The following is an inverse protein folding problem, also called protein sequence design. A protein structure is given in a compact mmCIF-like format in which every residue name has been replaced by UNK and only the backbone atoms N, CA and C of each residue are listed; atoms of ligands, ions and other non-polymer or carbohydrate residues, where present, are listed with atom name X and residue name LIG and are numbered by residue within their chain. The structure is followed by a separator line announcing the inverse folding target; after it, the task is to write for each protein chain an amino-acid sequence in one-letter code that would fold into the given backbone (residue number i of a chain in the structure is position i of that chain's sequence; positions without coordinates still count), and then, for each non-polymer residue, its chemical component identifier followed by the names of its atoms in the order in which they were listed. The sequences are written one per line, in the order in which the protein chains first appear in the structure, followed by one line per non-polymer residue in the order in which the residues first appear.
data_IF_470926924309
#
_entry.id   IF_470926924309
#
_cell.length_a   1.000
_cell.length_b   1.000
_cell.length_c   1.000
_cell.angle_alpha   90.00
_cell.angle_beta   90.00
_cell.angle_gamma   90.00
#
_symmetry.space_group_name_H-M   'P 1'
#
loop_
_entity.id
_entity.type
_entity.pdbx_description
1 polymer ?
#
# COMPACT_ATOMS: atom_id res chain seq x y z
N UNK A 1 -2.20 -61.78 45.00
CA UNK A 1 -1.56 -61.76 43.18
C UNK A 1 -2.60 -61.37 42.36
N UNK A 2 -2.84 -60.87 42.21
CA UNK A 2 -3.72 -60.39 40.59
C UNK A 2 -4.98 -59.19 40.63
N UNK A 3 -4.08 -58.14 40.33
CA UNK A 3 -4.12 -56.71 39.42
C UNK A 3 -5.40 -55.77 40.04
N UNK A 4 -4.79 -54.71 40.50
CA UNK A 4 -5.10 -53.13 40.68
C UNK A 4 -4.75 -53.10 38.53
N UNK A 5 -5.83 -52.99 37.81
CA UNK A 5 -6.01 -52.78 37.19
C UNK A 5 -6.85 -51.85 36.24
N UNK A 6 -7.40 -51.11 37.06
CA UNK A 6 -9.23 -50.37 36.59
C UNK A 6 -8.96 -48.87 36.54
N UNK A 7 -8.18 -48.50 37.29
CA UNK A 7 -8.13 -47.17 37.75
C UNK A 7 -7.61 -46.25 36.60
N UNK A 8 -6.14 -46.69 36.31
CA UNK A 8 -5.11 -45.69 35.09
C UNK A 8 -6.28 -45.66 33.96
N UNK A 9 -7.60 -45.93 33.40
CA UNK A 9 -8.13 -45.62 32.17
C UNK A 9 -8.98 -44.42 32.48
N UNK A 10 -9.10 -43.71 33.38
CA UNK A 10 -10.36 -42.64 32.89
C UNK A 10 -9.56 -41.60 33.01
N UNK A 11 -8.17 -41.78 33.68
CA UNK A 11 -7.32 -40.34 33.42
C UNK A 11 -7.17 -39.94 31.60
N UNK A 12 -7.25 -40.51 31.01
CA UNK A 12 -6.94 -41.01 29.49
C UNK A 12 -8.03 -40.06 28.53
N UNK A 13 -9.17 -40.20 29.02
CA UNK A 13 -10.02 -39.15 28.58
C UNK A 13 -10.34 -37.80 28.72
N UNK A 14 -9.35 -37.20 29.93
CA UNK A 14 -9.68 -36.07 30.41
C UNK A 14 -8.24 -35.47 29.48
N UNK A 15 -7.40 -35.97 28.51
CA UNK A 15 -6.37 -35.15 27.90
C UNK A 15 -6.97 -34.73 26.03
N UNK A 16 -7.93 -35.76 25.54
CA UNK A 16 -8.37 -35.75 24.32
C UNK A 16 -9.86 -34.32 24.09
N UNK A 17 -9.94 -33.58 25.42
CA UNK A 17 -10.03 -32.17 25.22
C UNK A 17 -9.01 -31.65 24.54
N UNK A 18 -8.29 -31.64 24.00
CA UNK A 18 -7.53 -30.60 23.04
C UNK A 18 -8.20 -29.63 22.99
N UNK A 19 -8.65 -28.91 23.87
CA UNK A 19 -8.99 -27.15 23.88
C UNK A 19 -7.72 -26.54 22.82
N UNK A 20 -8.16 -25.77 21.68
CA UNK A 20 -7.40 -25.22 20.98
C UNK A 20 -6.68 -24.73 21.38
N UNK A 21 -5.24 -24.17 21.60
CA UNK A 21 -3.95 -23.88 21.68
C UNK A 21 -4.73 -22.63 20.80
N UNK A 22 -5.20 -21.20 22.04
CA UNK A 22 -5.34 -20.64 21.70
C UNK A 22 -4.35 -19.51 21.52
N UNK A 23 -3.63 -19.64 20.33
CA UNK A 23 -2.75 -18.75 20.28
C UNK A 23 -3.32 -17.43 20.72
N UNK A 24 -3.04 -16.99 22.04
CA UNK A 24 -3.10 -15.88 22.49
C UNK A 24 -1.80 -14.62 21.95
N UNK A 25 -2.93 -13.63 21.10
CA UNK A 25 -2.58 -12.63 20.44
C UNK A 25 -1.35 -11.65 21.29
N UNK A 26 0.10 -11.54 20.73
CA UNK A 26 0.72 -11.22 22.04
C UNK A 26 0.83 -10.09 21.33
N UNK A 27 0.58 -8.94 22.03
CA UNK A 27 1.16 -7.44 21.86
C UNK A 27 2.12 -7.36 21.01
N UNK A 28 2.94 -6.24 20.79
CA UNK A 28 4.19 -6.12 20.05
C UNK A 28 4.70 -7.43 19.21
N UNK A 29 3.97 -8.08 18.56
CA UNK A 29 4.34 -9.20 17.47
C UNK A 29 3.70 -9.11 16.24
N UNK A 30 5.22 -9.15 15.22
CA UNK A 30 4.60 -9.17 14.07
C UNK A 30 4.44 -10.69 13.74
N UNK A 31 3.32 -10.71 12.89
CA UNK A 31 2.66 -12.03 12.09
C UNK A 31 3.27 -12.41 11.43
N UNK A 32 3.92 -11.34 10.04
CA UNK A 32 4.56 -12.09 8.72
C UNK A 32 5.95 -10.74 8.42
N UNK A 33 6.73 -11.65 8.26
CA UNK A 33 7.84 -10.71 7.63
C UNK A 33 8.61 -11.26 6.38
N UNK A 34 8.66 -10.37 5.56
CA UNK A 34 9.08 -9.90 4.16
C UNK A 34 10.74 -9.47 3.78
N UNK A 35 11.19 -9.92 3.38
CA UNK A 35 13.02 -9.48 2.79
C UNK A 35 13.66 -8.81 4.22
N UNK A 36 14.36 -9.71 4.60
CA UNK A 36 15.99 -9.39 5.17
C UNK A 36 17.24 -8.97 4.28
N UNK A 37 17.65 -7.73 3.92
CA UNK A 37 18.82 -7.51 3.66
C UNK A 37 19.33 -5.77 3.87
N UNK A 38 19.86 -5.67 5.00
CA UNK A 38 20.97 -4.31 5.07
C UNK A 38 22.31 -4.34 4.65
N UNK A 39 22.02 -3.59 3.49
CA UNK A 39 23.32 -3.54 2.67
C UNK A 39 23.44 -1.83 2.40
N UNK A 40 24.55 -1.18 2.04
CA UNK A 40 24.65 0.01 2.61
C UNK A 40 24.01 0.92 1.58
N UNK A 41 22.76 1.66 2.20
CA UNK A 41 22.49 2.76 0.90
C UNK A 41 20.98 3.09 1.16
N UNK A 42 20.12 2.35 1.74
CA UNK A 42 18.83 2.08 1.83
C UNK A 42 17.64 1.06 2.68
N UNK A 43 17.49 1.37 3.84
CA UNK A 43 16.91 0.57 4.66
C UNK A 43 15.76 -0.48 4.81
N UNK A 44 16.60 -1.55 4.17
CA UNK A 44 15.34 -2.82 3.93
C UNK A 44 15.29 -3.50 5.09
N UNK A 45 13.68 -3.56 5.24
CA UNK A 45 13.13 -3.86 6.22
C UNK A 45 11.67 -3.91 6.14
N UNK A 46 11.21 -5.54 6.02
CA UNK A 46 9.05 -5.48 5.61
C UNK A 46 8.83 -6.43 6.74
N UNK A 47 7.74 -5.89 7.43
CA UNK A 47 6.78 -6.91 8.15
C UNK A 47 5.39 -6.30 8.12
N UNK A 48 5.00 -7.31 8.02
CA UNK A 48 3.20 -6.53 7.15
C UNK A 48 2.36 -6.67 7.85
N UNK A 49 2.33 -7.58 8.90
CA UNK A 49 0.96 -7.41 9.99
C UNK A 49 1.59 -7.19 11.47
N UNK A 50 1.54 -6.22 12.02
CA UNK A 50 2.15 -5.69 13.55
C UNK A 50 0.73 -5.99 14.32
N UNK A 51 0.62 -6.74 15.69
CA UNK A 51 -0.19 -6.69 16.71
C UNK A 51 0.40 -5.96 17.53
N UNK A 52 -0.35 -4.63 17.58
CA UNK A 52 -0.01 -3.48 18.82
C UNK A 52 -1.52 -3.89 20.14
N UNK A 53 -2.19 -4.63 19.81
CA UNK A 53 -3.08 -4.67 20.82
C UNK A 53 -4.16 -6.04 20.79
N UNK A 54 -4.76 -6.01 22.21
CA UNK A 54 -5.24 -7.35 21.94
C UNK A 54 -6.25 -8.04 20.71
N UNK A 55 -6.71 -6.37 20.71
CA UNK A 55 -8.14 -6.77 19.69
C UNK A 55 -7.47 -5.69 18.23
N UNK A 56 -6.65 -5.09 18.27
CA UNK A 56 -6.35 -4.60 17.12
C UNK A 56 -4.93 -5.14 16.40
N UNK A 57 -4.92 -5.34 15.06
CA UNK A 57 -3.70 -5.49 13.95
C UNK A 57 -3.63 -4.21 12.80
N UNK A 58 -2.06 -3.80 12.10
CA UNK A 58 -2.11 -2.90 11.55
C UNK A 58 -1.33 -3.88 10.13
N UNK A 59 -2.26 -3.85 8.81
CA UNK A 59 -1.47 -4.34 7.64
C UNK A 59 -0.85 -3.08 7.47
N UNK A 60 1.10 -3.36 7.63
CA UNK A 60 2.04 -2.61 7.06
C UNK A 60 2.71 -3.22 5.62
N UNK A 61 2.02 -2.16 4.42
CA UNK A 61 2.90 -2.57 3.14
C UNK A 61 3.67 -1.65 2.80
N UNK A 62 5.21 -2.34 3.16
CA UNK A 62 6.29 -0.98 3.17
C UNK A 62 6.99 -1.37 1.40
N UNK A 63 7.10 -0.34 1.04
CA UNK A 63 7.41 0.51 -0.22
C UNK A 63 8.82 0.81 -0.17
N UNK A 64 10.15 0.04 0.06
CA UNK A 64 11.13 0.75 -0.17
C UNK A 64 11.44 1.78 1.47
N UNK A 65 12.01 3.11 1.26
CA UNK A 65 12.01 3.74 2.47
C UNK A 65 10.66 4.37 2.84
N UNK A 66 9.26 4.07 2.14
CA UNK A 66 8.22 4.37 2.65
C UNK A 66 7.34 3.26 3.11
N UNK A 67 6.25 3.60 3.71
CA UNK A 67 4.95 2.67 3.87
C UNK A 67 3.67 3.03 3.96
N UNK A 68 2.74 2.18 3.56
CA UNK A 68 1.48 2.16 3.39
C UNK A 68 0.56 1.45 4.70
N UNK A 69 -0.04 1.83 5.60
CA UNK A 69 -0.72 1.27 6.61
C UNK A 69 -2.09 1.05 6.74
N UNK A 70 -2.84 0.07 7.01
CA UNK A 70 -4.25 -0.27 7.26
C UNK A 70 -4.72 -0.55 8.52
N UNK A 71 -5.46 -0.11 9.13
CA UNK A 71 -5.67 -0.50 10.34
C UNK A 71 -6.99 -1.17 10.38
N UNK A 72 -6.70 -2.15 11.58
CA UNK A 72 -7.94 -2.77 12.09
C UNK A 72 -8.51 -3.38 13.26
N UNK A 73 -9.52 -3.24 13.38
CA UNK A 73 -10.13 -4.37 14.17
C UNK A 73 -10.26 -5.46 14.79
N UNK A 74 -10.03 -6.72 15.60
CA UNK A 74 -10.20 -7.91 15.33
C UNK A 74 -11.56 -8.42 16.56
N UNK A 75 -12.71 -8.61 14.98
CA UNK A 75 -14.04 -8.91 15.79
C UNK A 75 -13.86 -10.38 16.57
N UNK A 76 -12.70 -11.38 15.95
CA UNK A 76 -13.11 -12.36 16.11
C UNK A 76 -11.53 -13.07 15.47
N UNK A 77 -11.23 -14.15 16.58
CA UNK A 77 -9.95 -14.57 16.22
C UNK A 77 -9.90 -16.67 16.61
N UNK A 78 -9.38 -17.10 16.00
CA UNK A 78 -9.25 -18.19 16.14
C UNK A 78 -7.81 -18.82 16.27
N UNK A 79 -7.15 -18.00 16.29
CA UNK A 79 -5.50 -18.20 15.94
C UNK A 79 -5.09 -18.26 14.47
N UNK A 80 -5.91 -18.60 13.54
CA UNK A 80 -5.76 -19.48 12.12
C UNK A 80 -6.45 -18.65 11.40
N UNK A 81 -7.75 -18.29 11.71
CA UNK A 81 -9.34 -16.88 10.69
C UNK A 81 -9.46 -16.16 11.91
N UNK A 82 -8.91 -14.47 11.52
CA UNK A 82 -9.44 -13.36 12.44
C UNK A 82 -10.71 -13.04 11.19
N UNK A 83 -11.48 -12.29 12.15
CA UNK A 83 -12.39 -11.77 11.46
C UNK A 83 -11.92 -10.06 12.12
N UNK A 84 -11.77 -9.30 10.66
CA UNK A 84 -11.55 -8.08 10.92
C UNK A 84 -12.00 -7.04 10.30
N UNK A 85 -12.48 -5.67 11.09
CA UNK A 85 -12.83 -4.61 10.41
C UNK A 85 -11.87 -3.26 10.21
N UNK A 86 -11.84 -2.98 8.88
CA UNK A 86 -11.06 -2.51 8.54
C UNK A 86 -11.42 -0.65 9.24
N UNK A 87 -11.00 0.19 10.14
CA UNK A 87 -11.35 1.20 10.49
C UNK A 87 -11.07 2.23 9.72
N UNK A 88 -10.40 2.34 8.35
CA UNK A 88 -11.19 3.24 7.69
C UNK A 88 -12.12 3.50 6.48
N UNK A 89 -13.11 2.27 6.23
CA UNK A 89 -13.86 2.19 5.38
C UNK A 89 -14.84 1.31 6.34
N UNK A 90 -14.70 0.84 7.35
CA UNK A 90 -16.00 -0.10 8.10
C UNK A 90 -16.10 -1.52 7.66
N UNK A 91 -15.47 -1.64 6.23
CA UNK A 91 -15.42 -2.96 5.74
C UNK A 91 -15.07 -4.25 6.83
N UNK A 92 -16.17 -5.80 6.87
CA UNK A 92 -15.36 -6.66 7.49
C UNK A 92 -14.83 -7.24 6.71
N UNK A 93 -13.80 -8.02 6.98
CA UNK A 93 -12.82 -8.59 6.61
C UNK A 93 -12.25 -10.44 6.92
N UNK A 94 -11.93 -11.24 6.20
CA UNK A 94 -11.32 -12.40 7.08
C UNK A 94 -10.13 -12.72 6.45
N UNK A 95 -9.36 -12.58 7.74
CA UNK A 95 -7.81 -12.78 7.85
C UNK A 95 -7.57 -13.98 7.80
N UNK A 96 -6.77 -14.98 7.04
CA UNK A 96 -6.82 -16.47 7.22
C UNK A 96 -4.86 -16.68 7.06
N UNK A 97 -4.92 -17.16 8.02
CA UNK A 97 -2.81 -17.42 8.41
C UNK A 97 -2.79 -19.10 8.44
N UNK A 98 -2.32 -19.59 7.50
CA UNK A 98 -1.70 -20.55 6.74
C UNK A 98 -0.24 -21.17 7.34
N UNK A 99 0.34 -21.48 8.07
CA UNK A 99 1.69 -22.14 8.44
C UNK A 99 2.03 -23.14 7.13
N UNK A 100 2.95 -22.73 6.68
CA UNK A 100 3.92 -23.55 5.87
C UNK A 100 5.37 -23.67 5.62
N UNK A 101 5.73 -24.29 6.78
CA UNK A 101 6.95 -23.98 6.46
C UNK A 101 8.22 -24.31 5.60
N UNK A 102 8.93 -23.49 5.41
CA UNK A 102 9.50 -21.81 5.96
C UNK A 102 8.29 -21.02 5.80
N UNK A 103 6.94 -20.90 5.18
CA UNK A 103 6.39 -20.26 4.60
C UNK A 103 5.09 -19.61 5.96
N UNK A 104 4.55 -18.89 5.66
CA UNK A 104 3.61 -18.29 6.21
C UNK A 104 2.52 -17.98 5.12
N UNK A 105 1.53 -18.25 4.83
CA UNK A 105 0.34 -17.83 3.67
C UNK A 105 -0.62 -17.15 4.14
N UNK A 106 -0.60 -15.62 3.99
CA UNK A 106 -1.88 -15.08 4.53
C UNK A 106 -2.68 -14.31 3.48
N UNK A 107 -3.74 -14.67 3.83
CA UNK A 107 -5.00 -14.23 2.93
C UNK A 107 -5.82 -13.36 3.40
N UNK A 108 -6.34 -12.20 2.82
CA UNK A 108 -7.66 -11.07 3.07
C UNK A 108 -8.74 -11.51 2.10
N UNK A 109 -9.46 -12.06 2.94
CA UNK A 109 -10.38 -12.21 1.71
C UNK A 109 -10.55 -13.76 0.90
N UNK A 110 -10.99 -14.07 -0.23
CA UNK A 110 -11.28 -15.09 -1.07
C UNK A 110 -10.07 -15.28 -2.13
N UNK A 111 -9.20 -14.28 -2.14
CA UNK A 111 -8.52 -14.07 -2.91
C UNK A 111 -7.09 -13.13 -3.06
N UNK A 112 -6.76 -12.07 -2.02
CA UNK A 112 -5.66 -11.75 -1.73
C UNK A 112 -4.61 -12.45 -1.09
N UNK A 113 -4.29 -13.45 -1.56
CA UNK A 113 -3.21 -14.41 -0.83
C UNK A 113 -1.69 -13.86 -0.86
N UNK A 114 -0.89 -13.43 -0.16
CA UNK A 114 0.59 -13.11 -0.06
C UNK A 114 1.39 -14.70 0.59
N UNK A 115 2.29 -15.53 0.11
CA UNK A 115 3.04 -16.00 0.76
C UNK A 115 4.49 -15.27 1.58
N UNK A 116 4.41 -15.75 3.14
CA UNK A 116 5.62 -14.42 3.44
C UNK A 116 6.69 -15.43 3.66
N UNK A 117 7.56 -15.56 3.74
CA UNK A 117 8.53 -16.92 3.55
C UNK A 117 9.43 -16.24 5.51
N UNK A 118 9.40 -16.79 5.95
CA UNK A 118 10.38 -16.97 7.74
C UNK A 118 12.08 -16.39 7.41
N UNK A 119 12.38 -16.70 6.10
CA UNK A 119 13.43 -16.91 5.66
C UNK A 119 14.43 -15.42 4.85
N UNK A 120 15.17 -14.95 4.54
CA UNK A 120 15.67 -13.75 4.28
C UNK A 120 15.52 -14.12 2.53
N UNK A 121 14.32 -13.99 2.14
CA UNK A 121 14.39 -14.47 0.41
C UNK A 121 14.23 -13.22 -0.70
N UNK A 122 15.04 -13.07 -1.37
CA UNK A 122 14.60 -11.59 -2.23
C UNK A 122 12.94 -11.76 -2.73
N UNK A 123 12.01 -11.25 -2.84
CA UNK A 123 10.59 -10.91 -3.62
C UNK A 123 10.57 -11.37 -4.99
N UNK A 124 9.87 -12.60 -4.98
CA UNK A 124 9.60 -13.53 -6.43
C UNK A 124 9.36 -12.11 -7.38
N UNK A 125 10.37 -12.19 -8.27
CA UNK A 125 9.71 -11.01 -9.53
C UNK A 125 8.84 -11.97 -10.53
N UNK A 126 7.89 -11.38 -10.29
CA UNK A 126 6.82 -11.86 -11.57
C UNK A 126 6.02 -10.52 -12.12
N UNK A 127 5.99 -10.44 -13.33
CA UNK A 127 5.06 -9.50 -13.97
C UNK A 127 3.45 -10.24 -13.46
N UNK A 128 2.51 -9.61 -13.03
CA UNK A 128 1.05 -9.90 -12.70
C UNK A 128 0.48 -10.05 -13.89
N UNK A 129 -0.09 -11.26 -13.82
CA UNK A 129 -1.04 -11.42 -15.02
C UNK A 129 -2.50 -10.80 -15.15
N UNK A 130 -2.41 -9.79 -16.02
CA UNK A 130 -4.12 -9.39 -16.25
C UNK A 130 -3.62 -7.57 -16.74
N UNK A 131 -4.51 -7.22 -17.30
CA UNK A 131 -4.49 -5.89 -17.67
C UNK A 131 -5.01 -4.73 -16.34
N UNK A 132 -4.08 -3.76 -16.61
CA UNK A 132 -4.26 -2.28 -16.08
C UNK A 132 -5.71 -1.59 -16.16
N UNK A 133 -6.26 -1.40 -14.71
CA UNK A 133 -7.77 0.13 -15.25
C UNK A 133 -7.08 0.88 -16.32
N UNK A 134 -7.90 0.86 -16.94
CA UNK A 134 -8.17 1.97 -17.98
C UNK A 134 -8.12 3.33 -17.41
N UNK A 135 -7.29 4.16 -17.66
CA UNK A 135 -7.79 4.93 -16.83
C UNK A 135 -7.54 6.53 -17.31
N UNK A 136 -8.10 8.04 -16.96
CA UNK A 136 -7.58 8.91 -17.80
C UNK A 136 -7.08 10.04 -16.34
N UNK A 137 -5.75 10.61 -16.71
CA UNK A 137 -5.46 11.01 -15.58
C UNK A 137 -5.52 12.87 -15.91
N UNK A 138 -6.28 13.63 -15.14
CA UNK A 138 -6.22 15.27 -15.56
C UNK A 138 -5.11 15.75 -13.92
N UNK A 139 -5.23 16.82 -14.46
CA UNK A 139 -4.68 18.05 -13.39
C UNK A 139 -4.76 19.33 -13.40
N UNK A 140 -5.88 19.41 -12.35
CA UNK A 140 -5.84 21.03 -12.13
C UNK A 140 -4.28 21.71 -11.50
N UNK A 141 -3.99 22.88 -12.22
CA UNK A 141 -2.92 23.40 -11.55
C UNK A 141 -3.48 25.14 -11.13
N UNK A 142 -2.82 25.71 -9.97
CA UNK A 142 -3.02 27.32 -10.20
C UNK A 142 -1.78 28.01 -9.24
N UNK A 143 -1.76 29.20 -9.81
CA UNK A 143 -1.04 30.35 -9.08
C UNK A 143 -1.88 31.36 -8.82
N UNK A 144 -1.96 31.73 -7.22
CA UNK A 144 -2.81 31.93 -6.81
C UNK A 144 -4.15 31.89 -7.07
N UNK A 145 -5.12 32.02 -7.75
CA UNK A 145 -6.18 31.98 -8.40
C UNK A 145 -6.40 32.10 -9.94
N UNK A 146 -5.57 32.16 -10.17
CA UNK A 146 -5.49 31.48 -12.27
C UNK A 146 -4.95 30.09 -12.04
N UNK A 147 -5.89 29.53 -12.80
CA UNK A 147 -6.07 27.99 -12.87
C UNK A 147 -5.61 27.87 -13.71
N UNK A 148 -5.34 26.36 -14.71
CA UNK A 148 -4.76 25.70 -15.90
C UNK A 148 -5.60 24.08 -15.70
N UNK A 149 -5.95 23.73 -16.58
CA UNK A 149 -6.47 22.02 -16.79
C UNK A 149 -5.18 21.66 -17.48
N UNK A 150 -5.24 20.28 -17.55
CA UNK A 150 -4.05 19.51 -18.08
C UNK A 150 -5.06 17.83 -18.21
N UNK A 151 -5.07 17.28 -19.39
CA UNK A 151 -5.10 16.06 -19.77
C UNK A 151 -4.02 15.20 -20.09
N UNK A 152 -3.30 14.24 -19.31
CA UNK A 152 -2.33 13.64 -19.99
C UNK A 152 -2.60 12.21 -20.37
N UNK A 153 -1.93 12.25 -21.41
CA UNK A 153 -1.20 11.04 -22.67
C UNK A 153 -2.10 10.00 -21.12
N UNK A 154 -2.67 8.76 -22.36
CA UNK A 154 -2.90 7.47 -21.62
C UNK A 154 -1.46 6.96 -21.24
N UNK A 155 -0.24 7.06 -22.18
CA UNK A 155 0.85 6.00 -21.34
C UNK A 155 1.74 7.06 -20.53
N UNK A 156 1.27 8.30 -19.80
CA UNK A 156 1.27 9.48 -19.28
C UNK A 156 0.58 8.68 -17.94
N UNK A 157 -0.79 8.24 -17.55
CA UNK A 157 -1.25 8.07 -17.06
C UNK A 157 -1.18 6.36 -16.66
N UNK A 158 -0.49 5.36 -17.25
CA UNK A 158 0.29 4.42 -16.86
C UNK A 158 1.04 4.66 -15.91
N UNK A 159 1.90 5.25 -15.91
CA UNK A 159 3.29 5.81 -14.78
C UNK A 159 2.25 5.23 -13.43
N UNK A 160 1.31 6.22 -13.30
CA UNK A 160 0.91 5.76 -11.71
C UNK A 160 0.85 3.91 -11.68
N UNK A 161 0.90 2.94 -12.41
CA UNK A 161 0.57 1.99 -12.38
C UNK A 161 2.00 1.32 -12.29
N UNK A 162 2.62 0.69 -10.96
CA UNK A 162 4.39 0.18 -10.79
C UNK A 162 3.52 -1.42 -11.63
N UNK A 163 3.85 -1.44 -12.61
CA UNK A 163 3.91 -2.65 -13.93
C UNK A 163 4.44 -4.09 -13.16
N UNK A 164 6.02 -3.53 -12.52
CA UNK A 164 6.79 -4.61 -11.75
C UNK A 164 6.07 -4.95 -10.31
N UNK A 165 6.78 -6.59 -9.98
CA UNK A 165 6.47 -6.48 -9.09
C UNK A 165 7.57 -6.32 -7.78
N UNK A 166 8.39 -5.70 -8.13
CA UNK A 166 9.30 -5.12 -7.42
C UNK A 166 9.21 -3.86 -6.83
N UNK A 167 8.60 -3.79 -5.13
CA UNK A 167 9.03 -2.46 -4.12
C UNK A 167 9.95 -1.37 -4.97
N UNK A 168 10.12 -1.51 -5.49
CA UNK A 168 10.77 -0.03 -6.40
C UNK A 168 10.30 0.56 -7.29
N UNK A 169 9.54 1.73 -6.57
CA UNK A 169 8.85 2.61 -7.60
C UNK A 169 9.94 2.88 -8.35
N UNK A 170 8.99 3.00 -9.52
CA UNK A 170 8.98 3.82 -10.79
C UNK A 170 8.88 5.73 -10.82
N UNK A 171 9.92 6.29 -11.10
CA UNK A 171 9.64 7.36 -11.16
C UNK A 171 9.36 8.30 -12.35
N UNK A 172 7.71 9.31 -12.35
CA UNK A 172 7.88 9.66 -13.31
C UNK A 172 7.64 11.46 -13.44
N UNK A 173 7.45 12.36 -14.31
CA UNK A 173 7.25 13.42 -14.05
C UNK A 173 5.71 14.27 -14.50
N UNK A 174 5.41 14.78 -14.19
CA UNK A 174 4.19 15.75 -14.86
C UNK A 174 3.92 16.71 -14.64
N UNK A 175 4.52 17.59 -16.31
CA UNK A 175 4.51 18.75 -15.87
C UNK A 175 3.53 19.94 -15.78
N UNK A 176 3.06 21.05 -15.31
CA UNK A 176 2.14 22.32 -15.86
C UNK A 176 1.90 22.62 -17.38
N UNK A 177 0.90 22.97 -17.36
CA UNK A 177 0.53 23.82 -19.06
C UNK A 177 1.86 24.72 -18.97
N UNK A 178 2.63 24.48 -20.02
CA UNK A 178 3.30 26.01 -20.71
C UNK A 178 2.67 27.31 -20.48
N UNK A 179 1.50 27.46 -20.47
CA UNK A 179 0.84 28.99 -20.43
C UNK A 179 0.42 29.92 -19.05
N UNK A 180 0.73 28.27 -17.83
CA UNK A 180 0.82 29.05 -16.67
C UNK A 180 2.51 29.50 -16.35
N UNK A 181 3.07 28.78 -16.91
CA UNK A 181 4.65 29.21 -16.82
C UNK A 181 5.13 30.52 -17.59
N UNK A 182 4.14 30.54 -18.95
CA UNK A 182 4.51 31.92 -19.63
C UNK A 182 3.41 33.67 -18.67
N UNK A 183 2.62 33.10 -18.21
CA UNK A 183 2.05 34.17 -17.41
C UNK A 183 2.98 34.36 -15.99
N UNK A 184 3.26 33.19 -15.41
CA UNK A 184 3.73 33.50 -14.17
C UNK A 184 5.03 33.52 -14.08
N UNK A 185 6.01 33.36 -14.79
CA UNK A 185 7.12 33.28 -14.72
C UNK A 185 7.74 31.96 -13.65
N UNK A 186 7.20 30.92 -13.55
CA UNK A 186 7.43 29.75 -12.85
C UNK A 186 7.08 28.45 -13.30
N UNK A 187 8.56 27.85 -13.49
CA UNK A 187 7.93 26.08 -14.05
C UNK A 187 7.54 25.63 -13.07
N UNK A 188 6.72 24.91 -12.66
CA UNK A 188 6.47 23.75 -11.89
C UNK A 188 5.87 22.30 -12.46
N UNK A 189 5.96 21.32 -11.52
CA UNK A 189 6.09 19.84 -12.10
C UNK A 189 5.52 19.34 -11.01
N UNK A 190 5.42 17.72 -11.27
CA UNK A 190 5.52 16.77 -9.88
C UNK A 190 5.81 16.02 -10.52
N UNK A 191 7.08 15.20 -9.56
CA UNK A 191 7.92 13.89 -9.82
C UNK A 191 6.54 12.71 -8.96
N UNK A 192 6.11 11.70 -9.59
CA UNK A 192 5.81 10.41 -8.97
C UNK A 192 6.30 9.44 -8.92
N UNK A 193 6.19 8.50 -7.55
CA UNK A 193 7.11 7.34 -7.49
C UNK A 193 5.88 6.30 -6.95
N UNK A 194 5.59 5.49 -8.18
CA UNK A 194 4.27 4.77 -7.97
C UNK A 194 4.67 3.25 -7.73
N UNK A 195 3.61 2.73 -7.09
CA UNK A 195 4.04 1.18 -6.36
C UNK A 195 2.90 0.83 -6.52
N UNK A 196 3.01 -0.78 -6.28
CA UNK A 196 1.81 -2.02 -6.45
C UNK A 196 1.75 -2.00 -4.72
N UNK A 197 0.82 -1.97 -3.98
CA UNK A 197 -0.32 -2.65 -2.67
C UNK A 197 -0.42 -3.82 -2.64
N UNK A 198 -1.24 -4.76 -3.89
CA UNK A 198 -1.76 -5.82 -3.52
C UNK A 198 -1.72 -6.63 -5.45
N UNK A 199 -1.10 -7.98 -5.06
CA UNK A 199 -1.39 -8.49 -6.54
C UNK A 199 -3.00 -8.54 -7.81
N UNK A 200 -2.97 -7.84 -7.53
CA UNK A 200 -4.54 -7.40 -7.90
C UNK A 200 -4.54 -6.40 -9.38
N UNK A 201 -4.00 -6.46 -9.95
CA UNK A 201 -3.68 -5.21 -10.96
C UNK A 201 -4.70 -4.84 -11.86
N UNK A 202 -6.05 -5.90 -11.89
CA UNK A 202 -7.28 -4.86 -12.17
C UNK A 202 -8.26 -3.90 -11.30
N UNK A 203 -7.06 -3.66 -10.43
CA UNK A 203 -7.68 -2.83 -9.25
C UNK A 203 -7.28 -1.45 -9.30
N UNK A 204 -7.60 -0.28 -9.19
CA UNK A 204 -7.25 0.77 -8.92
C UNK A 204 -6.62 1.01 -7.58
N UNK A 205 -7.37 0.52 -6.34
CA UNK A 205 -6.89 0.64 -5.31
C UNK A 205 -5.60 -0.61 -4.98
N UNK A 206 -5.50 -1.04 -5.73
CA UNK A 206 -4.07 -2.46 -5.35
C UNK A 206 -2.89 -1.27 -6.00
N UNK A 207 -3.06 0.19 -6.35
CA UNK A 207 -1.43 0.69 -6.82
C UNK A 207 -1.57 2.21 -5.45
N UNK A 208 -0.32 2.83 -5.27
CA UNK A 208 -0.47 3.85 -4.70
C UNK A 208 0.58 5.12 -5.35
N UNK A 209 0.54 5.67 -4.99
CA UNK A 209 1.70 7.04 -5.60
C UNK A 209 2.07 8.03 -4.26
N UNK A 210 3.19 8.39 -4.27
CA UNK A 210 3.63 9.71 -3.59
C UNK A 210 4.42 10.28 -4.55
N UNK A 211 3.61 11.69 -4.44
CA UNK A 211 4.19 13.12 -5.63
C UNK A 211 4.54 13.86 -4.79
N UNK A 212 5.69 14.42 -5.53
CA UNK A 212 6.97 15.91 -5.40
C UNK A 212 6.65 17.19 -6.05
N UNK A 213 5.76 18.12 -5.73
CA UNK A 213 5.73 19.33 -6.27
C UNK A 213 7.27 19.90 -6.59
N UNK A 214 7.80 20.50 -7.34
CA UNK A 214 8.57 21.63 -7.06
C UNK A 214 8.13 23.10 -7.97
N UNK A 215 8.28 23.79 -7.93
CA UNK A 215 7.95 24.90 -8.36
C UNK A 215 9.57 25.94 -8.39
N UNK A 216 9.85 25.95 -9.31
CA UNK A 216 11.04 27.05 -9.93
C UNK A 216 11.25 28.36 -10.90
N UNK A 217 10.82 29.53 -10.22
CA UNK A 217 11.12 29.99 -11.00
C UNK A 217 11.98 30.65 -12.00
N UNK A 218 11.37 31.36 -13.64
CA UNK A 218 12.68 30.96 -14.34
C UNK A 218 13.46 31.93 -14.29
N UNK A 219 14.87 31.93 -14.55
CA UNK A 219 16.23 32.72 -13.98
C UNK A 219 16.36 32.77 -12.98
N UNK A 220 15.64 32.10 -11.60
CA UNK A 220 16.20 31.69 -10.25
C UNK A 220 16.93 30.79 -9.87
N UNK A 221 17.92 30.33 -8.86
CA UNK A 221 18.19 29.34 -8.53
C UNK A 221 17.22 28.79 -7.18
N UNK A 222 16.42 29.36 -6.71
CA UNK A 222 15.51 29.20 -5.91
C UNK A 222 14.15 28.18 -5.97
N UNK A 223 14.11 27.52 -5.26
CA UNK A 223 13.08 26.10 -5.49
C UNK A 223 12.15 26.22 -4.61
N UNK A 224 10.34 25.93 -4.89
CA UNK A 224 9.82 25.99 -3.58
C UNK A 224 9.15 24.07 -3.65
N UNK A 225 9.15 23.55 -2.71
CA UNK A 225 9.15 21.93 -3.33
C UNK A 225 8.09 21.70 -1.68
N UNK A 226 7.31 20.58 -2.08
CA UNK A 226 6.00 19.73 -1.09
C UNK A 226 6.26 18.16 -1.35
N UNK A 227 5.66 17.32 -0.76
CA UNK A 227 5.42 15.94 -1.41
C UNK A 227 4.19 15.12 -0.19
N UNK A 228 3.35 14.64 -1.17
CA UNK A 228 2.35 13.92 0.02
C UNK A 228 2.79 12.86 0.58
N UNK A 229 2.20 12.14 1.56
CA UNK A 229 2.63 10.75 2.11
C UNK A 229 1.71 10.17 0.65
N UNK A 230 2.63 8.23 0.81
CA UNK A 230 1.69 7.43 -0.63
C UNK A 230 -0.14 7.55 0.08
N UNK A 231 -0.31 7.98 -1.25
CA UNK A 231 -1.18 8.07 -1.62
C UNK A 231 -2.52 6.80 -1.68
N UNK A 232 -3.46 5.79 -1.58
CA UNK A 232 -3.84 5.10 -2.98
C UNK A 232 -4.52 5.67 -3.86
N UNK A 233 -4.28 4.76 -5.32
CA UNK A 233 -5.38 5.68 -5.77
C UNK A 233 -6.60 5.43 -6.21
N UNK A 234 -7.87 6.30 -6.61
CA UNK A 234 -9.08 6.24 -6.45
C UNK A 234 -9.99 6.88 -7.42
N UNK A 235 -10.95 6.74 -8.37
CA UNK A 235 -11.67 7.78 -8.63
C UNK A 235 -11.60 8.81 -8.22
N UNK A 236 -11.92 9.88 -9.06
CA UNK A 236 -12.05 11.42 -8.27
C UNK A 236 -10.46 12.14 -8.01
N UNK A 237 -10.99 13.05 -7.27
CA UNK A 237 -9.42 13.42 -7.18
C UNK A 237 -8.91 12.60 -5.82
N UNK A 238 -7.59 12.02 -6.10
CA UNK A 238 -7.07 11.33 -5.49
C UNK A 238 -5.45 12.18 -4.61
N UNK A 239 -5.11 13.27 -5.55
CA UNK A 239 -4.16 13.69 -4.89
C UNK A 239 -4.18 15.94 -4.68
N UNK A 240 -3.82 16.14 -3.78
CA UNK A 240 -3.45 17.34 -3.90
C UNK A 240 -2.48 17.83 -3.17
N UNK A 241 -1.38 19.05 -3.95
CA UNK A 241 -0.24 19.53 -3.25
C UNK A 241 -0.32 21.07 -3.17
N UNK A 242 -0.13 21.63 -1.91
CA UNK A 242 -0.17 23.39 -2.22
C UNK A 242 0.90 23.69 -1.73
N UNK A 243 2.43 24.07 -2.44
CA UNK A 243 3.59 24.74 -1.83
C UNK A 243 2.92 26.39 -2.21
N UNK A 244 4.15 27.53 -0.87
CA UNK A 244 4.16 28.60 -1.33
C UNK A 244 5.54 29.16 -1.29
N UNK A 245 5.70 29.93 -1.81
CA UNK A 245 7.09 30.51 -2.79
C UNK A 245 7.34 32.19 -3.18
N UNK A 246 8.32 32.52 -3.11
CA UNK A 246 8.22 33.92 -4.08
C UNK A 246 6.91 34.63 -4.03
N UNK A 247 6.03 35.07 -2.93
CA UNK A 247 4.65 35.60 -2.35
C UNK A 247 3.83 34.99 -3.05
N UNK A 248 3.86 33.96 -4.04
CA UNK A 248 2.77 33.19 -4.56
C UNK A 248 2.18 31.64 -3.44
N UNK A 249 1.49 31.73 -4.02
CA UNK A 249 0.69 30.11 -3.61
C UNK A 249 0.62 29.37 -4.76
N UNK A 250 1.11 28.19 -5.00
CA UNK A 250 0.82 27.23 -6.16
C UNK A 250 0.42 25.78 -5.54
N UNK A 251 -0.54 25.30 -6.65
CA UNK A 251 -0.97 23.82 -5.83
C UNK A 251 -1.60 23.34 -7.20
N UNK A 252 -1.53 21.83 -7.06
CA UNK A 252 -1.93 21.03 -7.99
C UNK A 252 -2.77 20.04 -7.54
N UNK A 253 -4.11 19.64 -8.42
CA UNK A 253 -4.82 18.60 -7.54
C UNK A 253 -5.10 17.53 -8.71
N UNK A 254 -4.45 16.29 -8.56
CA UNK A 254 -5.11 15.34 -9.50
C UNK A 254 -6.55 14.81 -9.72
N UNK A 255 -7.03 14.45 -10.73
CA UNK A 255 -7.89 13.59 -10.84
C UNK A 255 -8.19 12.08 -12.01
N UNK A 256 -8.49 11.25 -10.89
CA UNK A 256 -8.16 10.09 -12.00
C UNK A 256 -9.43 9.78 -12.30
N UNK A 257 -10.85 9.27 -13.81
CA UNK A 257 -11.41 8.97 -13.66
C UNK A 257 -10.93 7.15 -14.68
N UNK A 258 -11.65 6.25 -13.76
CA UNK A 258 -11.54 5.35 -14.67
C UNK A 258 -12.60 5.09 -15.95
N UNK A 259 -11.94 4.59 -17.37
CA UNK A 259 -12.31 4.98 -18.45
C UNK A 259 -13.48 2.92 -18.69
N UNK A 260 -14.52 3.21 -19.28
CA UNK A 260 -15.02 2.12 -19.33
C UNK A 260 -14.49 1.00 -20.42
N UNK A 261 -13.77 -0.19 -19.72
CA UNK A 261 -13.94 -1.03 -20.93
C UNK A 261 -14.47 -1.11 -22.21
N UNK A 262 -14.37 -0.44 -23.56
CA UNK A 262 -14.95 -0.60 -24.61
C UNK A 262 -15.38 0.74 -25.12
N UNK A 263 -14.95 2.37 -24.81
CA UNK A 263 -14.69 3.45 -25.54
C UNK A 263 -13.57 3.89 -25.78
N UNK A 264 -13.28 3.73 -26.96
CA UNK A 264 -12.54 4.69 -27.97
C UNK A 264 -13.12 6.26 -28.15
#
# INVERSE_FOLDING_TARGET
MRKFFAASLLCLVFCINGGRAQAQTIDGAWLAENYISGGQGYPGLFRSWYVFAADHVDRVISLGAHYYKVKYQIQKSDGRQWQLVNLETGLAETLTITEQNPDVQICLGNGDCALHTRVAALPDFYLPEGPFPAVSLSAEWCVNSDCAMIEYSDYQAEQLFNRRSDFYGISYRYDAPDELEERHGIRMFVGSTSYRLENRPDRLDSFSTMLNFTANPVGSGQVAEGQTPVLRLQEGSFASLKVSGFAKDMSVRFILKQKKQGQD
#
